data_IF_835327025640
#
_entry.id   IF_835327025640
#
_cell.length_a   1.000
_cell.length_b   1.000
_cell.length_c   1.000
_cell.angle_alpha   90.00
_cell.angle_beta   90.00
_cell.angle_gamma   90.00
#
_symmetry.space_group_name_H-M   'P 1'
#
loop_
_entity.id
_entity.type
_entity.pdbx_description
1 polymer ?
#
# COMPACT_ATOMS: atom_id res chain seq x y z
N UNK A 1 -28.96 -70.94 20.66
CA UNK A 1 -28.60 -71.17 22.07
C UNK A 1 -28.38 -69.26 21.68
N UNK A 2 -29.03 -68.52 23.03
CA UNK A 2 -28.89 -67.34 23.54
C UNK A 2 -28.46 -66.02 23.29
N UNK A 3 -28.99 -64.84 22.95
CA UNK A 3 -29.58 -63.84 22.15
C UNK A 3 -28.43 -62.90 23.26
N UNK A 4 -29.05 -62.09 23.13
CA UNK A 4 -28.65 -60.56 23.36
C UNK A 4 -26.71 -59.53 23.21
N UNK A 5 -26.53 -58.24 22.27
CA UNK A 5 -26.91 -57.16 23.02
C UNK A 5 -28.09 -56.54 21.73
N UNK A 6 -28.47 -55.60 22.03
CA UNK A 6 -28.94 -54.07 22.09
C UNK A 6 -28.39 -53.13 22.64
N UNK A 7 -27.68 -52.62 22.03
CA UNK A 7 -27.37 -51.08 22.46
C UNK A 7 -28.20 -50.39 21.19
N UNK A 8 -29.11 -49.07 21.76
CA UNK A 8 -29.51 -48.03 20.88
C UNK A 8 -28.75 -46.67 21.64
N UNK A 9 -28.76 -45.68 20.49
CA UNK A 9 -28.61 -43.91 21.06
C UNK A 9 -27.73 -43.88 20.08
N UNK A 10 -28.36 -43.24 18.64
CA UNK A 10 -29.17 -41.76 18.74
C UNK A 10 -27.86 -40.70 18.32
N UNK A 11 -27.54 -40.48 16.92
CA UNK A 11 -27.66 -38.98 16.65
C UNK A 11 -27.17 -37.93 17.36
N UNK A 12 -25.52 -37.55 16.43
CA UNK A 12 -25.41 -36.19 16.26
C UNK A 12 -24.53 -35.95 15.47
N UNK A 13 -24.99 -35.19 13.83
CA UNK A 13 -24.52 -33.71 13.56
C UNK A 13 -22.90 -33.85 13.34
N UNK A 14 -22.80 -34.24 11.96
CA UNK A 14 -22.12 -32.74 10.91
C UNK A 14 -20.93 -32.35 12.02
N UNK A 15 -19.62 -32.01 11.35
CA UNK A 15 -18.60 -31.51 11.17
C UNK A 15 -17.46 -32.40 10.42
N UNK A 16 -18.14 -31.82 8.48
CA UNK A 16 -17.14 -31.45 7.25
C UNK A 16 -16.32 -30.33 8.02
N UNK A 17 -14.89 -30.63 7.64
CA UNK A 17 -13.84 -29.79 7.88
C UNK A 17 -14.23 -28.25 7.63
N UNK A 18 -13.92 -27.15 8.72
CA UNK A 18 -13.91 -26.05 8.90
C UNK A 18 -12.29 -25.62 8.46
N UNK A 19 -12.07 -25.70 8.05
CA UNK A 19 -10.52 -24.53 7.90
C UNK A 19 -10.58 -23.77 8.97
N UNK A 20 -9.40 -23.59 9.99
CA UNK A 20 -10.00 -23.07 11.14
C UNK A 20 -8.41 -22.11 11.04
N UNK A 21 -8.82 -21.38 10.08
CA UNK A 21 -7.47 -20.42 9.22
C UNK A 21 -8.14 -19.40 8.25
N UNK A 22 -9.08 -18.64 8.75
CA UNK A 22 -9.44 -17.82 8.00
C UNK A 22 -8.50 -16.62 7.66
N UNK A 23 -8.70 -15.84 6.70
CA UNK A 23 -7.30 -15.23 5.53
C UNK A 23 -6.95 -13.67 6.10
N UNK A 24 -6.33 -14.09 7.20
CA UNK A 24 -5.76 -12.42 7.09
C UNK A 24 -4.12 -12.35 7.22
N UNK A 25 -3.74 -12.69 6.13
CA UNK A 25 -2.66 -12.83 5.55
C UNK A 25 -2.52 -12.07 3.89
N UNK A 26 -2.28 -10.60 4.37
CA UNK A 26 -2.20 -9.67 3.19
C UNK A 26 -0.96 -9.80 2.23
N UNK A 27 -1.04 -11.01 1.47
CA UNK A 27 0.01 -11.65 0.38
C UNK A 27 0.93 -10.23 -0.01
N UNK A 28 2.28 -10.80 0.61
CA UNK A 28 3.38 -9.65 0.61
C UNK A 28 3.25 -9.58 -1.47
N UNK A 29 3.13 -8.73 -1.99
CA UNK A 29 3.23 -9.19 -3.18
C UNK A 29 4.87 -9.05 -3.36
N UNK A 30 5.19 -9.61 -4.09
CA UNK A 30 6.99 -9.81 -4.86
C UNK A 30 7.47 -8.34 -5.80
N UNK A 31 8.65 -8.64 -5.16
CA UNK A 31 9.06 -6.55 -5.84
C UNK A 31 8.69 -7.16 -7.28
N UNK A 32 8.74 -7.84 -8.01
CA UNK A 32 8.64 -7.46 -9.44
C UNK A 32 6.40 -7.19 -9.94
N UNK A 33 5.88 -8.03 -8.68
CA UNK A 33 4.40 -7.71 -9.08
C UNK A 33 4.42 -5.83 -8.67
N UNK A 34 5.38 -5.46 -7.54
CA UNK A 34 5.17 -4.07 -6.94
C UNK A 34 5.66 -3.08 -8.30
N UNK A 35 6.62 -3.63 -9.14
CA UNK A 35 7.26 -2.92 -10.23
C UNK A 35 6.26 -3.15 -11.08
N UNK A 36 5.93 -3.92 -11.33
CA UNK A 36 4.53 -3.99 -12.23
C UNK A 36 3.12 -2.99 -11.73
N UNK A 37 2.66 -2.77 -11.22
CA UNK A 37 1.68 -2.44 -10.12
C UNK A 37 2.54 -1.05 -10.41
N UNK A 38 3.90 -0.61 -9.98
CA UNK A 38 4.09 1.03 -10.19
C UNK A 38 3.63 1.08 -11.81
N UNK A 39 4.34 0.81 -12.32
CA UNK A 39 4.50 0.95 -14.13
C UNK A 39 2.91 0.96 -14.52
N UNK A 40 1.45 0.47 -13.53
CA UNK A 40 0.51 0.33 -14.18
C UNK A 40 -0.26 1.59 -13.94
N UNK A 41 0.35 1.99 -12.26
CA UNK A 41 -0.56 3.29 -12.03
C UNK A 41 -0.70 4.75 -12.62
N UNK A 42 1.31 4.25 -13.20
CA UNK A 42 1.90 5.31 -13.87
C UNK A 42 1.05 5.15 -15.35
N UNK A 43 0.92 4.53 -16.25
CA UNK A 43 0.51 4.54 -17.42
C UNK A 43 -0.61 5.17 -17.60
N UNK A 44 -1.44 4.22 -16.27
CA UNK A 44 -2.71 5.00 -16.20
C UNK A 44 -2.90 6.25 -15.78
N UNK A 45 -1.98 7.06 -15.18
CA UNK A 45 -2.11 8.46 -15.09
C UNK A 45 -1.49 8.78 -16.59
N UNK A 46 -0.64 8.57 -17.24
CA UNK A 46 -0.61 8.90 -18.85
C UNK A 46 -1.87 8.92 -19.58
N UNK A 47 -2.11 7.68 -19.75
CA UNK A 47 -4.04 7.89 -20.13
C UNK A 47 -4.75 8.99 -19.78
N UNK A 48 -5.07 8.67 -18.32
CA UNK A 48 -6.01 10.26 -17.72
C UNK A 48 -5.73 11.31 -17.68
N UNK A 49 -4.59 11.55 -17.86
CA UNK A 49 -4.31 13.20 -18.16
C UNK A 49 -4.14 13.40 -19.81
N UNK A 50 -4.49 12.57 -20.40
CA UNK A 50 -3.99 12.21 -21.95
C UNK A 50 -2.74 13.11 -22.46
N UNK A 51 -1.60 12.55 -21.83
CA UNK A 51 -0.17 13.07 -22.30
C UNK A 51 0.02 13.12 -23.32
N UNK A 52 0.53 14.05 -24.21
CA UNK A 52 1.63 13.99 -25.41
C UNK A 52 2.23 12.87 -25.04
N UNK A 53 2.98 12.47 -26.99
CA UNK A 53 4.26 11.15 -26.50
C UNK A 53 5.31 12.16 -25.81
N UNK A 54 5.62 13.09 -25.53
CA UNK A 54 6.95 13.80 -25.16
C UNK A 54 6.63 14.00 -23.98
N UNK A 55 5.21 14.33 -22.96
CA UNK A 55 5.07 14.66 -21.89
C UNK A 55 5.19 13.21 -21.26
N UNK A 56 4.49 12.52 -21.41
CA UNK A 56 4.60 10.99 -21.72
C UNK A 56 5.99 10.26 -21.41
N UNK A 57 7.05 10.22 -22.39
CA UNK A 57 8.12 10.23 -22.15
C UNK A 57 8.89 10.81 -20.78
N UNK A 58 8.64 12.05 -20.94
CA UNK A 58 9.53 13.33 -19.67
C UNK A 58 9.06 12.72 -18.41
N UNK A 59 7.49 12.52 -18.40
CA UNK A 59 6.99 12.05 -16.76
C UNK A 59 7.22 10.62 -16.81
N UNK A 60 7.44 9.66 -17.56
CA UNK A 60 8.27 8.59 -17.33
C UNK A 60 9.45 8.48 -16.64
N UNK A 61 10.24 8.90 -17.19
CA UNK A 61 11.35 9.45 -16.74
C UNK A 61 11.68 9.57 -15.40
N UNK A 62 11.03 10.95 -15.25
CA UNK A 62 10.93 11.51 -13.65
C UNK A 62 10.19 10.44 -12.98
N UNK A 63 9.69 9.48 -13.07
CA UNK A 63 8.65 8.71 -11.94
C UNK A 63 9.91 7.72 -12.05
N UNK A 64 10.63 6.98 -12.95
CA UNK A 64 11.38 6.07 -12.51
C UNK A 64 12.46 6.67 -11.49
N UNK A 65 13.15 8.05 -11.87
CA UNK A 65 14.52 8.69 -11.17
C UNK A 65 13.71 8.85 -9.33
N UNK A 66 12.88 8.83 -9.64
CA UNK A 66 12.28 9.52 -8.31
C UNK A 66 11.42 8.14 -7.37
N UNK A 67 11.54 7.03 -8.01
CA UNK A 67 10.90 5.32 -8.10
C UNK A 67 12.38 5.42 -7.31
N UNK A 68 13.74 5.51 -8.11
CA UNK A 68 15.30 4.85 -7.51
C UNK A 68 15.50 5.71 -6.57
N UNK A 69 15.62 7.00 -6.48
CA UNK A 69 15.65 7.99 -5.52
C UNK A 69 14.84 7.67 -3.94
N UNK A 70 13.49 7.37 -4.26
CA UNK A 70 12.45 6.54 -3.10
C UNK A 70 13.11 5.45 -2.31
N UNK A 71 13.58 4.51 -3.37
CA UNK A 71 14.57 2.89 -3.29
C UNK A 71 15.43 3.10 -2.16
N UNK A 72 16.24 4.15 -2.86
CA UNK A 72 17.58 4.85 -2.28
C UNK A 72 17.24 5.18 -0.45
N UNK A 73 16.54 6.02 -0.22
CA UNK A 73 16.00 6.98 0.35
C UNK A 73 15.45 5.50 1.88
N UNK A 74 14.59 4.84 1.04
CA UNK A 74 13.78 3.50 2.46
C UNK A 74 14.84 2.94 2.18
N UNK A 75 16.17 2.49 1.84
CA UNK A 75 17.31 1.45 2.02
C UNK A 75 18.07 2.21 3.41
N UNK A 76 18.51 3.80 2.68
CA UNK A 76 18.76 4.62 4.07
C UNK A 76 18.55 4.46 5.11
N UNK A 77 17.34 4.55 5.27
CA UNK A 77 16.27 4.72 6.56
C UNK A 77 15.98 3.46 7.14
N UNK A 78 16.34 2.33 6.15
CA UNK A 78 16.56 0.74 6.89
C UNK A 78 17.66 0.35 7.57
N UNK A 79 18.76 1.09 6.93
CA UNK A 79 20.20 0.99 7.25
C UNK A 79 20.28 1.75 8.81
N UNK A 80 19.68 2.74 9.06
CA UNK A 80 19.70 3.65 9.92
C UNK A 80 21.31 5.06 9.39
N UNK A 81 20.81 4.96 8.54
CA UNK A 81 22.03 6.34 7.85
C UNK A 81 21.26 7.75 7.90
N UNK A 82 19.94 7.54 8.41
CA UNK A 82 18.78 8.46 7.72
C UNK A 82 17.96 7.89 8.77
N UNK A 83 17.91 9.30 10.07
CA UNK A 83 17.10 8.60 11.55
C UNK A 83 15.61 8.82 11.34
N UNK A 84 14.82 7.88 11.47
CA UNK A 84 13.14 8.10 11.77
C UNK A 84 12.13 9.04 11.77
N UNK A 85 13.40 9.92 12.35
CA UNK A 85 13.01 11.76 13.18
C UNK A 85 12.74 12.42 11.33
N UNK A 86 14.20 12.20 10.52
CA UNK A 86 14.48 12.78 9.75
C UNK A 86 13.81 12.17 8.52
N UNK A 87 13.66 10.97 7.95
CA UNK A 87 12.98 10.60 7.30
C UNK A 87 11.42 10.68 6.70
N UNK A 88 10.79 11.45 7.68
CA UNK A 88 9.16 12.45 7.02
C UNK A 88 9.74 13.37 5.93
N UNK A 89 10.46 13.85 6.63
CA UNK A 89 10.90 15.44 6.18
C UNK A 89 11.91 15.05 4.32
N UNK A 90 12.94 13.98 4.40
CA UNK A 90 13.22 13.49 3.57
C UNK A 90 12.10 12.83 2.53
N UNK A 91 11.38 12.33 3.03
CA UNK A 91 10.46 11.77 2.37
C UNK A 91 9.24 12.88 1.31
N UNK A 92 9.08 14.08 1.93
CA UNK A 92 8.01 14.92 1.46
C UNK A 92 8.75 15.92 0.83
N UNK A 93 10.05 16.35 1.01
CA UNK A 93 11.22 16.95 -0.13
C UNK A 93 11.14 16.11 -1.63
N UNK A 94 11.58 14.90 -1.45
CA UNK A 94 11.58 13.83 -2.60
C UNK A 94 9.94 14.14 -3.07
N UNK A 95 9.02 14.53 -2.68
CA UNK A 95 7.60 14.29 -3.10
C UNK A 95 7.73 15.50 -3.69
N UNK A 96 8.32 16.60 -3.08
CA UNK A 96 7.70 17.60 -3.42
C UNK A 96 8.68 18.76 -4.55
N UNK A 97 10.12 17.93 -4.77
CA UNK A 97 10.92 17.67 -5.93
C UNK A 97 9.98 17.04 -7.06
N UNK A 98 9.62 16.42 -7.42
CA UNK A 98 8.90 15.30 -8.07
C UNK A 98 7.81 15.88 -9.07
N UNK A 99 7.16 16.61 -7.93
CA UNK A 99 5.97 17.29 -8.11
C UNK A 99 5.88 18.80 -8.81
N UNK A 100 7.26 19.28 -8.12
CA UNK A 100 7.50 20.22 -9.24
C UNK A 100 8.03 20.26 -10.34
N UNK A 101 8.96 18.86 -11.26
CA UNK A 101 9.55 18.69 -12.36
C UNK A 101 8.34 18.12 -12.86
N UNK A 102 7.21 17.30 -12.37
CA UNK A 102 6.23 16.98 -13.38
C UNK A 102 5.30 18.10 -13.70
N UNK A 103 5.50 19.14 -12.86
CA UNK A 103 4.44 20.86 -12.94
C UNK A 103 5.15 21.64 -14.21
N UNK A 104 6.28 20.77 -14.60
CA UNK A 104 7.45 21.84 -15.21
C UNK A 104 6.50 21.29 -17.21
N UNK A 105 6.58 19.87 -16.82
CA UNK A 105 5.71 19.40 -18.06
C UNK A 105 4.07 19.41 -18.43
N UNK A 106 3.14 19.57 -17.49
CA UNK A 106 2.14 19.13 -17.37
C UNK A 106 1.82 20.57 -18.04
N UNK A 107 0.42 20.83 -18.58
CA UNK A 107 -0.29 22.10 -19.26
C UNK A 107 -1.27 22.30 -17.80
N UNK A 108 -1.24 23.63 -17.45
CA UNK A 108 -2.22 24.00 -16.51
C UNK A 108 -3.95 22.84 -15.99
N UNK A 109 -4.39 22.58 -17.18
CA UNK A 109 -5.42 21.61 -16.80
C UNK A 109 -5.23 20.06 -16.72
N UNK A 110 -4.18 19.74 -17.29
CA UNK A 110 -3.85 18.45 -16.92
C UNK A 110 -3.12 18.55 -15.57
N UNK A 111 -2.36 19.41 -14.93
CA UNK A 111 -1.69 19.73 -13.09
C UNK A 111 -2.96 19.56 -12.50
N UNK A 112 -3.83 20.28 -13.25
CA UNK A 112 -5.20 20.51 -12.05
C UNK A 112 -5.63 19.01 -11.70
N UNK A 113 -5.63 18.27 -12.93
CA UNK A 113 -6.44 16.77 -12.39
C UNK A 113 -5.46 15.96 -11.83
N UNK A 114 -3.77 16.16 -12.50
CA UNK A 114 -3.16 15.50 -12.12
C UNK A 114 -2.94 16.00 -9.65
N UNK A 115 -3.27 16.99 -9.36
CA UNK A 115 -2.88 17.08 -7.88
C UNK A 115 -4.57 16.52 -7.55
N UNK A 116 -5.90 16.60 -8.13
CA UNK A 116 -7.27 15.93 -7.69
C UNK A 116 -6.39 14.43 -7.47
N UNK A 117 -5.89 13.41 -8.56
CA UNK A 117 -5.69 12.53 -8.35
C UNK A 117 -4.95 11.98 -7.33
N UNK A 118 -4.05 13.07 -6.82
CA UNK A 118 -2.97 13.21 -5.94
C UNK A 118 -3.88 13.20 -4.35
N UNK A 119 -5.08 13.74 -4.45
CA UNK A 119 -5.33 14.05 -3.20
C UNK A 119 -6.48 13.25 -3.27
N UNK A 120 -7.01 12.43 -3.87
CA UNK A 120 -8.40 11.02 -4.06
C UNK A 120 -7.32 9.77 -3.86
N UNK A 121 -6.18 9.66 -4.01
CA UNK A 121 -5.45 8.93 -3.63
C UNK A 121 -5.01 9.06 -2.04
N UNK A 122 -4.75 10.04 -1.71
CA UNK A 122 -3.98 10.20 -0.09
C UNK A 122 -5.96 10.16 0.86
N UNK A 123 -6.37 10.49 0.12
CA UNK A 123 -8.25 10.30 1.01
C UNK A 123 -8.31 8.56 1.18
N UNK A 124 -8.09 8.30 0.12
CA UNK A 124 -8.49 6.58 -0.13
C UNK A 124 -7.57 5.24 0.87
N UNK A 125 -5.96 6.70 1.23
CA UNK A 125 -5.51 6.01 1.61
C UNK A 125 -5.74 5.92 3.46
N UNK A 126 -6.44 7.43 3.47
CA UNK A 126 -6.71 7.62 4.99
C UNK A 126 -7.92 6.87 5.40
N UNK A 127 -8.84 6.90 4.35
CA UNK A 127 -10.06 6.32 4.64
C UNK A 127 -9.86 4.71 5.06
N UNK A 128 -8.81 3.74 4.48
CA UNK A 128 -8.40 2.50 4.79
C UNK A 128 -7.41 2.38 6.46
N UNK A 129 -6.98 3.52 6.85
CA UNK A 129 -6.12 3.22 7.73
C UNK A 129 -7.02 3.56 9.22
N UNK A 130 -8.71 4.19 8.74
CA UNK A 130 -9.50 4.31 9.48
C UNK A 130 -10.38 3.87 9.64
N UNK A 131 -10.40 2.31 8.93
CA UNK A 131 -11.64 1.55 9.26
C UNK A 131 -11.13 0.54 10.29
N UNK A 132 -12.75 0.10 10.67
CA UNK A 132 -12.38 -0.88 12.55
C UNK A 132 -11.11 -2.04 12.40
N UNK A 133 -10.37 -2.09 11.50
CA UNK A 133 -9.27 -3.69 11.19
C UNK A 133 -8.27 -2.92 11.80
N UNK A 134 -7.80 -1.71 11.44
CA UNK A 134 -6.00 -0.83 11.22
C UNK A 134 -5.08 -0.81 13.10
N UNK A 135 -6.09 -1.20 13.95
CA UNK A 135 -5.47 -1.41 15.42
C UNK A 135 -5.01 -2.83 15.73
N UNK A 136 -3.78 -3.12 15.13
CA UNK A 136 -2.89 -4.01 16.04
C UNK A 136 -2.61 -3.34 17.52
N UNK A 137 -2.87 -3.70 18.38
CA UNK A 137 -2.79 -3.27 19.87
C UNK A 137 -1.18 -2.89 19.88
N UNK A 138 -1.25 -1.68 20.39
CA UNK A 138 -0.81 -0.98 21.14
C UNK A 138 0.32 -1.83 21.99
N UNK A 139 1.95 -1.93 21.72
CA UNK A 139 2.65 -2.20 23.15
C UNK A 139 1.84 -1.32 24.49
N UNK A 140 2.23 -1.81 25.40
CA UNK A 140 1.77 -1.38 27.01
C UNK A 140 2.34 0.58 26.81
N UNK A 141 1.39 1.11 27.23
CA UNK A 141 1.40 2.49 28.04
C UNK A 141 3.14 2.80 28.79
N UNK A 142 4.40 2.70 28.21
CA UNK A 142 5.21 3.05 28.99
C UNK A 142 5.50 3.93 29.56
N UNK A 143 5.12 4.09 31.06
CA UNK A 143 4.65 4.87 32.08
C UNK A 143 5.53 6.35 32.07
N UNK A 144 4.73 7.26 32.65
CA UNK A 144 5.60 8.81 32.51
C UNK A 144 4.90 9.77 33.31
N UNK A 145 4.03 8.83 34.87
CA UNK A 145 3.65 10.08 35.07
C UNK A 145 4.24 9.92 37.09
N UNK A 146 4.38 10.59 37.45
CA UNK A 146 4.93 11.23 38.78
C UNK A 146 6.88 10.58 38.91
#
# INVERSE_FOLDING_TARGET
>A
MKSKHIFAVLFSFLALGVFAQGPGGQQRMSPEEREAAMRAEMEKTILTLELNEEQAAQFREINERYGAKGKELRDQIRSGEIPREESRDYMMDLMLERDDEIREILEKPQWKAYKKMQRERQEQMMQRRGGPGGGGPGGPPGGGGF
#
